data_IF_918537642589
#
_entry.id   IF_918537642589
#
_cell.length_a   1.000
_cell.length_b   1.000
_cell.length_c   1.000
_cell.angle_alpha   90.00
_cell.angle_beta   90.00
_cell.angle_gamma   90.00
#
_symmetry.space_group_name_H-M   'P 1'
#
loop_
_entity.id
_entity.type
_entity.pdbx_description
1 polymer ?
#
# COMPACT_ATOMS: atom_id res chain seq x y z
N UNK A 1 -19.99 2.31 7.90
CA UNK A 1 -19.98 1.70 6.52
C UNK A 1 -21.22 0.58 6.50
N UNK A 2 -21.93 0.54 5.46
CA UNK A 2 -23.42 -0.56 5.46
C UNK A 2 -22.95 -1.97 5.91
N UNK A 3 -23.27 -2.56 6.41
CA UNK A 3 -23.55 -4.11 6.31
C UNK A 3 -23.44 -5.16 4.70
N UNK A 4 -23.64 -4.16 3.87
CA UNK A 4 -23.80 -4.78 2.24
C UNK A 4 -22.43 -5.08 1.80
N UNK A 5 -21.49 -4.14 2.21
CA UNK A 5 -20.34 -3.77 1.65
C UNK A 5 -19.72 -4.91 2.40
N UNK A 6 -19.67 -5.56 3.47
CA UNK A 6 -18.93 -7.36 4.51
C UNK A 6 -19.50 -8.32 3.59
N UNK A 7 -20.15 -8.34 2.64
CA UNK A 7 -20.78 -9.34 1.51
C UNK A 7 -19.78 -9.85 0.70
N UNK A 8 -18.64 -8.85 0.49
CA UNK A 8 -18.02 -8.94 -0.68
C UNK A 8 -16.54 -9.31 -0.48
N UNK A 9 -16.26 -8.87 1.22
CA UNK A 9 -15.14 -9.13 1.89
C UNK A 9 -14.48 -7.49 2.20
N UNK A 10 -13.25 -7.43 2.64
CA UNK A 10 -12.91 -6.31 2.68
C UNK A 10 -12.17 -4.99 1.55
N UNK A 11 -12.03 -3.68 1.43
CA UNK A 11 -11.86 -3.39 0.57
C UNK A 11 -10.34 -3.36 0.17
N UNK A 12 -9.76 -3.78 -0.68
CA UNK A 12 -8.33 -3.63 -1.23
C UNK A 12 -7.98 -3.04 -1.70
N UNK A 13 -6.96 -1.96 -1.08
CA UNK A 13 -6.44 -0.51 -1.64
C UNK A 13 -4.64 -0.84 -1.84
N UNK A 14 -4.27 -0.45 -3.53
CA UNK A 14 -2.87 -1.02 -3.39
C UNK A 14 -1.95 0.86 -3.54
N UNK A 15 -1.22 0.76 -2.45
CA UNK A 15 -0.08 1.88 -2.46
C UNK A 15 1.02 1.53 -3.14
N UNK A 16 1.04 2.36 -4.62
CA UNK A 16 2.23 1.94 -5.18
C UNK A 16 3.58 3.38 -5.07
N UNK A 17 4.21 3.42 -6.09
CA UNK A 17 4.91 4.06 -6.05
C UNK A 17 6.42 4.33 -6.32
N UNK A 18 7.55 5.15 -6.33
CA UNK A 18 9.13 4.54 -6.42
C UNK A 18 9.76 4.51 -5.16
N UNK A 19 10.21 4.27 -4.46
CA UNK A 19 11.42 4.48 -3.78
C UNK A 19 11.53 6.11 -2.92
N UNK A 20 11.00 6.33 -1.65
CA UNK A 20 11.57 7.63 -1.36
C UNK A 20 9.87 8.78 -1.46
N UNK A 21 9.61 7.94 -2.13
CA UNK A 21 7.65 8.41 -2.51
C UNK A 21 6.88 8.89 -1.50
N UNK A 22 7.04 8.43 -0.26
CA UNK A 22 6.44 8.62 1.11
C UNK A 22 5.24 7.51 1.35
N UNK A 23 5.08 6.40 0.35
CA UNK A 23 4.31 5.17 0.79
C UNK A 23 4.25 4.82 2.10
N UNK A 24 5.01 4.25 2.93
CA UNK A 24 5.12 3.91 4.01
C UNK A 24 4.89 4.88 4.98
N UNK A 25 5.11 6.60 4.97
CA UNK A 25 4.26 7.60 5.34
C UNK A 25 3.08 7.73 5.25
N UNK A 26 2.55 7.55 3.59
CA UNK A 26 1.14 7.73 3.79
C UNK A 26 0.13 6.40 4.15
N UNK A 27 1.06 5.08 4.37
CA UNK A 27 -0.30 4.39 4.89
C UNK A 27 -0.06 4.53 6.21
N UNK A 28 0.53 4.78 7.23
CA UNK A 28 0.90 5.10 8.77
C UNK A 28 -0.23 6.40 8.72
N UNK A 29 -0.18 7.68 8.04
CA UNK A 29 -0.95 8.82 8.38
C UNK A 29 -2.31 7.70 7.98
N UNK A 30 -2.75 6.78 7.22
CA UNK A 30 -3.93 6.48 6.88
C UNK A 30 -4.59 5.50 7.80
N UNK A 31 -3.71 4.85 8.79
CA UNK A 31 -4.08 4.04 10.10
C UNK A 31 -4.08 4.26 10.60
N UNK A 32 -3.30 5.86 11.19
CA UNK A 32 -3.83 6.72 12.39
C UNK A 32 -4.78 7.83 11.89
N UNK A 33 -4.92 7.66 10.76
CA UNK A 33 -6.78 8.45 10.57
C UNK A 33 -7.74 7.82 10.85
N UNK A 34 -7.77 6.00 10.63
CA UNK A 34 -9.25 5.61 10.27
C UNK A 34 -9.03 4.06 11.30
N UNK A 35 -7.87 4.35 11.67
CA UNK A 35 -7.30 2.76 12.84
C UNK A 35 -8.68 2.72 13.82
N UNK A 36 -9.36 3.69 14.42
CA UNK A 36 -10.26 3.54 15.10
C UNK A 36 -11.71 3.70 14.71
N UNK A 37 -11.68 4.03 13.53
CA UNK A 37 -13.12 3.82 12.86
C UNK A 37 -13.45 3.02 11.78
N UNK A 38 -12.46 2.19 11.49
CA UNK A 38 -12.53 1.34 10.18
C UNK A 38 -11.37 0.23 10.47
N UNK A 39 -12.01 -1.06 10.70
CA UNK A 39 -11.29 -1.82 11.23
C UNK A 39 -10.50 -2.70 9.97
N UNK A 40 -9.03 -2.23 10.00
CA UNK A 40 -7.89 -1.89 8.78
C UNK A 40 -6.92 -3.14 9.39
N UNK A 41 -6.32 -3.55 8.30
CA UNK A 41 -4.85 -3.86 7.85
C UNK A 41 -3.94 -3.68 7.04
N UNK A 42 -2.68 -3.96 7.24
CA UNK A 42 -1.80 -3.58 6.17
C UNK A 42 -0.77 -4.67 5.57
N UNK A 43 -0.45 -4.99 4.64
CA UNK A 43 0.35 -6.10 4.22
C UNK A 43 1.26 -4.81 2.92
N UNK A 44 2.70 -4.71 3.42
CA UNK A 44 4.05 -4.92 2.57
C UNK A 44 4.64 -5.05 2.26
N UNK A 45 5.33 -5.22 0.75
CA UNK A 45 5.44 -5.68 0.24
C UNK A 45 6.93 -5.86 -0.17
N UNK A 46 8.11 -6.41 0.71
CA UNK A 46 9.35 -6.10 0.51
C UNK A 46 10.81 -7.20 -0.57
N UNK A 47 11.37 -6.99 -0.98
CA UNK A 47 12.10 -7.82 -1.72
C UNK A 47 12.85 -8.49 -0.34
N UNK A 48 13.49 -8.29 0.41
CA UNK A 48 14.38 -9.25 1.29
C UNK A 48 14.35 -8.64 3.08
N UNK A 49 13.56 -7.58 3.34
CA UNK A 49 13.19 -7.26 4.67
C UNK A 49 11.42 -7.51 4.70
N UNK A 50 11.79 -7.30 6.05
CA UNK A 50 10.12 -6.81 6.67
C UNK A 50 10.13 -5.55 6.90
N UNK A 51 10.88 -4.76 6.62
CA UNK A 51 11.78 -3.12 7.50
C UNK A 51 10.29 -2.14 7.27
N UNK A 52 9.65 -2.09 6.45
CA UNK A 52 8.01 -1.15 6.28
C UNK A 52 7.21 -1.64 7.00
N UNK A 53 6.91 -3.08 7.57
CA UNK A 53 6.39 -3.96 8.63
C UNK A 53 6.39 -3.23 9.79
N UNK A 54 7.88 -3.48 9.86
CA UNK A 54 8.22 -3.02 11.02
C UNK A 54 8.52 -1.56 11.34
N UNK A 55 8.81 -0.72 10.17
CA UNK A 55 8.77 0.69 10.71
C UNK A 55 7.02 1.05 11.51
N UNK A 56 5.86 0.42 10.66
CA UNK A 56 4.73 0.82 10.89
C UNK A 56 4.67 0.05 12.20
N UNK A 57 4.77 -1.07 12.67
CA UNK A 57 4.49 -1.78 14.22
C UNK A 57 4.77 -0.51 14.92
N UNK A 58 6.31 -0.23 15.08
CA UNK A 58 7.23 0.34 15.61
C UNK A 58 6.76 2.20 15.73
N UNK A 59 6.24 2.45 14.93
CA UNK A 59 4.90 3.61 14.89
C UNK A 59 3.58 3.35 15.34
N UNK A 60 3.75 2.45 15.37
CA UNK A 60 1.79 2.59 16.48
C UNK A 60 0.91 2.32 15.71
N UNK A 61 1.24 2.33 14.00
CA UNK A 61 0.33 2.52 13.29
C UNK A 61 -1.17 2.06 13.18
N UNK A 62 -0.48 0.34 13.98
CA UNK A 62 -1.87 -0.72 14.41
C UNK A 62 -1.14 -1.60 14.96
N UNK A 63 -2.67 -2.24 15.80
CA UNK A 63 -1.61 -3.50 16.45
C UNK A 63 -0.81 -4.43 15.08
N UNK A 64 0.31 -5.07 16.34
CA UNK A 64 1.15 -5.27 15.05
C UNK A 64 0.76 -6.64 14.53
N UNK A 65 -0.68 -7.92 15.21
CA UNK A 65 -1.30 -8.66 14.15
C UNK A 65 -1.68 -8.67 12.98
N UNK A 66 -2.07 -6.80 13.13
CA UNK A 66 -3.03 -6.35 11.82
C UNK A 66 -1.68 -6.21 10.66
N UNK A 67 -0.38 -6.35 10.95
CA UNK A 67 0.26 -5.70 10.14
C UNK A 67 1.19 -6.83 9.14
N UNK A 68 0.91 -7.26 8.18
CA UNK A 68 2.40 -8.12 7.46
C UNK A 68 3.33 -7.58 6.29
N UNK A 69 4.92 -8.17 7.11
CA UNK A 69 5.85 -8.11 5.70
C UNK A 69 5.51 -9.79 4.99
N UNK A 70 5.56 -9.18 3.72
CA UNK A 70 5.34 -10.01 2.62
C UNK A 70 6.96 -10.26 1.61
N UNK A 71 7.73 -11.16 2.02
CA UNK A 71 9.04 -11.05 1.54
C UNK A 71 9.02 -12.03 0.40
N UNK A 72 9.29 -10.68 -1.06
CA UNK A 72 8.78 -11.74 -2.64
C UNK A 72 9.61 -12.35 -2.84
N UNK A 73 11.09 -12.53 -2.09
CA UNK A 73 11.96 -13.82 -2.16
C UNK A 73 12.83 -13.34 -3.89
N UNK A 74 12.57 -12.15 -4.72
CA UNK A 74 12.97 -11.64 -5.91
C UNK A 74 12.22 -10.33 -6.23
N UNK A 75 11.91 -10.31 -7.82
CA UNK A 75 11.35 -9.14 -7.95
C UNK A 75 10.04 -8.51 -7.58
N UNK A 76 9.95 -7.63 -7.09
CA UNK A 76 8.49 -7.42 -6.39
C UNK A 76 7.26 -6.91 -7.33
N UNK A 77 7.71 -6.68 -8.71
CA UNK A 77 6.52 -6.90 -9.94
C UNK A 77 5.88 -8.19 -9.49
N UNK A 78 6.52 -8.96 -9.60
CA UNK A 78 6.13 -10.30 -9.41
C UNK A 78 5.05 -11.14 -8.58
N UNK A 79 5.21 -10.20 -7.53
CA UNK A 79 4.34 -10.80 -6.02
C UNK A 79 3.09 -9.58 -6.35
N UNK A 80 2.61 -8.74 -6.91
CA UNK A 80 1.75 -7.69 -7.24
C UNK A 80 1.29 -7.90 -8.23
N UNK A 81 1.48 -8.18 -9.07
CA UNK A 81 1.25 -8.36 -10.56
C UNK A 81 1.03 -9.88 -11.86
N UNK A 82 2.46 -10.83 -11.53
CA UNK A 82 2.49 -11.90 -12.02
C UNK A 82 1.79 -12.96 -11.84
N UNK A 83 2.20 -13.00 -10.22
CA UNK A 83 1.97 -14.48 -9.03
C UNK A 83 1.63 -13.63 -7.27
N UNK A 84 0.26 -13.00 -7.72
CA UNK A 84 0.31 -12.55 -6.74
C UNK A 84 -0.05 -13.15 -5.44
N UNK A 85 0.13 -14.67 -5.55
CA UNK A 85 -0.60 -15.68 -4.51
C UNK A 85 -0.15 -15.46 -3.04
N UNK A 86 1.23 -15.02 -2.90
CA UNK A 86 1.71 -15.20 -1.63
C UNK A 86 0.57 -14.13 -0.85
N UNK A 87 0.64 -12.88 -1.71
CA UNK A 87 -0.30 -11.35 -1.20
C UNK A 87 -1.65 -12.36 -0.61
N UNK A 88 -2.37 -13.14 -2.19
CA UNK A 88 -3.94 -13.63 -1.85
C UNK A 88 -3.90 -14.45 -0.33
N UNK A 89 -2.65 -15.50 -0.40
CA UNK A 89 -2.59 -15.65 0.71
C UNK A 89 -2.56 -14.94 2.33
N UNK A 90 -1.86 -14.02 2.26
CA UNK A 90 -2.23 -13.19 3.09
C UNK A 90 -3.35 -12.53 3.23
N UNK A 91 -3.20 -12.15 2.68
CA UNK A 91 -5.04 -11.44 2.92
C UNK A 91 -6.39 -12.44 3.32
N UNK A 92 -5.95 -13.80 2.64
CA UNK A 92 -6.86 -14.52 3.21
C UNK A 92 -7.14 -15.01 5.08
N UNK A 93 -5.61 -15.12 5.45
CA UNK A 93 -5.31 -15.27 6.52
C UNK A 93 -5.76 -14.04 7.43
N UNK A 94 -5.64 -13.26 7.03
CA UNK A 94 -6.11 -11.42 8.09
C UNK A 94 -7.37 -11.70 7.94
N UNK A 95 -8.36 -12.47 6.68
CA UNK A 95 -9.79 -12.33 6.83
C UNK A 95 -10.27 -13.41 7.50
N UNK A 96 -9.19 -14.49 7.88
CA UNK A 96 -9.82 -15.79 8.92
C UNK A 96 -9.83 -14.57 10.52
N UNK A 97 -8.40 -14.66 10.44
CA UNK A 97 -8.25 -13.58 11.69
C UNK A 97 -9.33 -12.71 12.21
N UNK A 98 -9.66 -12.01 11.42
CA UNK A 98 -10.16 -10.48 11.51
C UNK A 98 -11.84 -10.66 10.98
N UNK A 99 -12.66 -10.99 11.26
CA UNK A 99 -13.79 -11.57 10.55
C UNK A 99 -14.48 -9.98 9.84
N UNK A 100 -14.63 -9.18 10.86
CA UNK A 100 -14.64 -7.91 10.55
C UNK A 100 -14.17 -7.06 9.99
N UNK A 101 -12.95 -6.97 9.10
CA UNK A 101 -11.75 -6.56 8.64
C UNK A 101 -12.80 -6.11 7.48
N UNK A 102 -12.41 -4.84 6.87
CA UNK A 102 -13.39 -3.84 6.29
C UNK A 102 -12.52 -3.19 5.03
N UNK A 103 -10.66 -3.16 5.65
CA UNK A 103 -9.90 -2.07 4.48
C UNK A 103 -8.41 -2.99 4.90
N UNK A 104 -8.14 -3.54 3.70
CA UNK A 104 -6.86 -4.08 3.44
C UNK A 104 -5.94 -3.02 2.85
N UNK A 105 -4.36 -2.22 3.05
CA UNK A 105 -4.23 -1.77 2.20
C UNK A 105 -2.79 -2.56 2.30
N UNK A 106 -2.72 -2.40 0.73
CA UNK A 106 -1.23 -3.14 0.29
C UNK A 106 -0.45 -2.46 -0.69
N UNK A 107 0.81 -2.46 -0.19
CA UNK A 107 1.94 -1.64 -0.26
C UNK A 107 2.91 -2.13 -1.18
N UNK A 108 3.48 -1.79 -2.25
CA UNK A 108 4.61 -2.11 -2.70
C UNK A 108 6.14 -2.19 -2.58
N UNK A 109 6.58 -3.11 -2.46
CA UNK A 109 7.87 -3.21 -2.64
C UNK A 109 8.61 -1.63 -3.52
N UNK A 110 9.98 -1.14 -2.67
CA UNK A 110 10.44 0.53 -3.47
C UNK A 110 10.69 0.64 -4.23
N UNK A 111 10.95 -0.50 -5.28
CA UNK A 111 11.88 -0.52 -6.39
C UNK A 111 10.98 -0.30 -7.91
N UNK A 112 9.16 -0.30 -7.55
CA UNK A 112 8.44 0.00 -8.68
C UNK A 112 8.11 0.99 -9.19
N UNK A 113 8.71 1.50 -9.97
CA UNK A 113 8.37 2.20 -11.10
C UNK A 113 6.97 2.53 -11.56
N UNK A 114 6.43 1.37 -11.85
CA UNK A 114 5.37 1.07 -12.36
C UNK A 114 4.35 0.02 -11.88
N UNK A 115 4.33 0.55 -10.14
CA UNK A 115 3.20 -0.37 -9.50
C UNK A 115 2.32 -1.03 -10.01
N UNK A 116 1.89 -1.07 -11.34
CA UNK A 116 0.45 -1.76 -11.35
C UNK A 116 0.12 -3.32 -10.75
N UNK A 117 -0.64 -3.17 -10.14
CA UNK A 117 -1.18 -3.86 -9.09
C UNK A 117 -2.37 -5.03 -10.05
N UNK A 118 -2.27 -6.39 -9.83
CA UNK A 118 -2.77 -7.27 -10.27
C UNK A 118 -4.53 -6.82 -9.78
N UNK A 119 -5.68 -6.56 -10.78
CA UNK A 119 -7.07 -6.53 -10.33
C UNK A 119 -7.33 -7.90 -9.51
N UNK A 120 -6.96 -8.62 -9.47
CA UNK A 120 -7.25 -9.46 -8.95
C UNK A 120 -7.00 -9.45 -7.29
N UNK A 121 -5.69 -8.50 -6.95
CA UNK A 121 -5.04 -8.50 -5.74
C UNK A 121 -5.75 -7.22 -4.86
N UNK A 122 -6.40 -6.15 -5.57
CA UNK A 122 -6.70 -4.26 -5.47
C UNK A 122 -7.64 -4.27 -6.06
N UNK A 123 -8.87 -4.00 -5.10
CA UNK A 123 -9.91 -2.76 -6.02
C UNK A 123 -9.96 -1.27 -6.42
N UNK A 124 -8.76 -1.00 -5.83
CA UNK A 124 -8.31 0.45 -6.10
C UNK A 124 -6.47 0.79 -5.93
N UNK A 125 -5.90 1.55 -6.93
CA UNK A 125 -4.55 1.48 -6.46
C UNK A 125 -4.41 3.45 -5.83
N UNK A 126 -3.81 3.64 -5.13
CA UNK A 126 -2.78 4.87 -5.45
C UNK A 126 -1.74 4.99 -5.26
N UNK A 127 -1.26 5.95 -6.47
CA UNK A 127 0.05 6.01 -6.82
C UNK A 127 1.06 7.35 -6.17
N UNK A 128 1.92 7.01 -5.29
CA UNK A 128 2.47 7.87 -4.41
C UNK A 128 3.40 8.46 -5.18
N UNK A 129 3.68 9.67 -5.33
CA UNK A 129 4.47 10.62 -6.03
C UNK A 129 5.17 11.49 -5.47
N UNK A 130 6.48 11.90 -5.30
CA UNK A 130 7.13 13.00 -4.66
C UNK A 130 7.04 14.31 -5.81
N UNK A 131 7.11 15.37 -4.96
CA UNK A 131 6.88 16.61 -5.78
C UNK A 131 8.20 17.08 -6.75
N UNK A 132 9.26 16.51 -5.56
CA UNK A 132 10.84 16.99 -5.92
C UNK A 132 11.10 16.14 -6.74
N UNK A 133 10.59 14.69 -7.35
CA UNK A 133 10.65 13.76 -8.83
C UNK A 133 10.66 14.85 -10.02
N UNK A 134 9.60 15.71 -9.94
CA UNK A 134 9.32 16.53 -11.30
C UNK A 134 9.16 15.55 -12.58
N UNK A 135 9.51 15.91 -13.52
CA UNK A 135 9.13 15.24 -15.00
C UNK A 135 9.87 13.68 -14.92
N UNK A 136 10.48 13.23 -13.84
CA UNK A 136 11.07 11.99 -14.13
C UNK A 136 10.02 11.36 -14.78
N UNK A 137 9.35 10.96 -14.04
CA UNK A 137 8.36 9.48 -13.86
C UNK A 137 7.29 9.58 -15.37
N UNK A 138 6.87 10.46 -15.68
CA UNK A 138 5.95 10.90 -16.99
C UNK A 138 6.91 10.53 -18.14
N UNK A 139 8.42 11.13 -17.75
CA UNK A 139 9.21 10.73 -19.50
C UNK A 139 9.51 9.71 -19.03
N UNK A 140 9.81 8.93 -18.44
CA UNK A 140 10.34 7.40 -18.39
C UNK A 140 9.28 6.26 -18.66
N UNK A 141 8.25 6.75 -18.52
CA UNK A 141 7.22 5.28 -18.20
C UNK A 141 5.97 6.06 -18.60
N UNK A 142 5.79 7.31 -19.49
CA UNK A 142 5.00 7.67 -20.23
C UNK A 142 3.68 7.98 -19.27
N UNK A 143 2.78 9.21 -19.89
CA UNK A 143 1.30 9.22 -19.26
C UNK A 143 0.03 8.36 -18.71
N UNK A 144 0.44 7.62 -19.17
CA UNK A 144 -0.84 6.15 -19.54
C UNK A 144 -0.80 6.13 -17.99
N UNK A 145 -0.22 5.60 -17.47
CA UNK A 145 0.04 5.31 -16.03
C UNK A 145 -0.43 6.13 -14.78
N UNK A 146 -0.17 7.09 -15.07
CA UNK A 146 -0.94 8.60 -14.36
C UNK A 146 -2.27 8.96 -14.47
N UNK A 147 -2.56 8.82 -15.49
CA UNK A 147 -4.30 8.78 -16.39
C UNK A 147 -5.33 7.68 -15.64
N UNK A 148 -4.81 6.58 -15.32
CA UNK A 148 -5.77 5.75 -14.56
C UNK A 148 -5.91 5.69 -13.14
N UNK A 149 -4.88 6.44 -11.94
CA UNK A 149 -4.52 6.24 -10.80
C UNK A 149 -5.10 7.65 -9.98
N UNK A 150 -5.17 7.31 -8.66
CA UNK A 150 -5.55 8.23 -7.75
C UNK A 150 -4.31 9.05 -7.48
N UNK A 151 -4.07 10.56 -8.09
CA UNK A 151 -2.58 11.21 -7.43
C UNK A 151 -2.55 11.70 -5.98
N UNK A 152 -2.10 11.03 -4.90
CA UNK A 152 -1.69 11.92 -4.32
C UNK A 152 0.12 12.64 -3.86
N UNK A 153 0.18 13.70 -3.88
CA UNK A 153 1.67 14.25 -3.92
C UNK A 153 1.71 14.81 -2.39
N UNK A 154 2.78 13.93 -1.61
CA UNK A 154 3.08 14.79 -0.24
C UNK A 154 3.13 16.67 -0.20
N UNK A 155 2.59 16.33 0.66
CA UNK A 155 2.23 17.95 1.22
C UNK A 155 3.89 18.08 1.61
N UNK A 156 4.51 19.50 1.03
CA UNK A 156 5.22 20.12 1.26
C UNK A 156 5.15 20.19 3.27
N UNK A 157 6.63 19.45 3.76
CA UNK A 157 6.69 19.79 5.17
C UNK A 157 6.79 21.30 5.37
N UNK A 158 5.83 22.28 5.39
CA UNK A 158 5.94 23.39 5.82
C UNK A 158 6.72 24.12 7.03
N UNK A 159 7.32 22.88 7.83
CA UNK A 159 8.29 23.51 8.78
C UNK A 159 10.09 23.77 8.54
N UNK A 160 10.21 23.77 7.02
CA UNK A 160 11.52 23.54 6.55
C UNK A 160 11.45 24.73 6.25
N UNK A 161 10.49 25.96 6.09
CA UNK A 161 10.55 26.98 5.56
C UNK A 161 11.00 28.20 6.61
N UNK A 162 12.31 28.16 7.21
CA UNK A 162 12.65 29.37 7.84
C UNK A 162 14.23 29.68 7.20
#
# INVERSE_FOLDING_TARGET
MTKERLKYGPLRVGIGGPVGAGKTSMTEALCQAMGDDVSMAVITNDIYTSEDADYLVRAQALSSDRIRGVETGGCPHTAIREDASVNLAAIEDLKKQFPNLELILLESGGDNLAATFSPELVDLTIYVIDVCMGADIPRKKGPALMLSLIHISEPRDLSTSR
#
